data_IF_910206711049
#
_entry.id   IF_910206711049
#
_cell.length_a   1.000
_cell.length_b   1.000
_cell.length_c   1.000
_cell.angle_alpha   90.00
_cell.angle_beta   90.00
_cell.angle_gamma   90.00
#
_symmetry.space_group_name_H-M   'P 1'
#
loop_
_entity.id
_entity.type
_entity.pdbx_description
1 polymer ?
#
# COMPACT_ATOMS: atom_id res chain seq x y z
N UNK A 1 9.18 20.47 7.71
CA UNK A 1 8.54 19.62 6.93
C UNK A 1 7.50 20.65 6.24
N UNK A 2 7.39 19.86 5.26
CA UNK A 2 6.07 20.47 4.11
C UNK A 2 5.34 19.28 4.39
N UNK A 3 4.17 19.33 4.94
CA UNK A 3 3.13 18.55 4.28
C UNK A 3 2.23 18.14 3.27
N UNK A 4 1.86 17.25 2.59
CA UNK A 4 1.27 16.98 0.87
C UNK A 4 0.16 16.28 1.60
N UNK A 5 -1.11 17.19 1.58
CA UNK A 5 -2.54 16.10 1.52
C UNK A 5 -2.90 14.97 0.57
N UNK A 6 -3.25 13.90 0.95
CA UNK A 6 -3.32 13.11 0.24
C UNK A 6 -2.72 11.61 0.89
N UNK A 7 -2.74 10.64 0.25
CA UNK A 7 -2.23 9.66 0.34
C UNK A 7 -1.20 8.94 -0.43
N UNK A 8 -1.12 7.52 -0.43
CA UNK A 8 0.14 7.14 -1.11
C UNK A 8 0.18 7.05 -2.83
N UNK A 9 -0.95 7.55 -3.44
CA UNK A 9 -1.09 8.45 -4.39
C UNK A 9 -0.93 9.80 -4.72
N UNK A 10 -0.54 10.36 -3.66
CA UNK A 10 -0.17 11.81 -4.09
C UNK A 10 0.97 12.20 -4.64
N UNK A 11 1.72 11.41 -5.06
CA UNK A 11 3.00 11.80 -5.97
C UNK A 11 2.83 11.08 -7.40
N UNK A 12 3.08 11.72 -8.30
CA UNK A 12 3.01 11.25 -9.54
C UNK A 12 3.49 9.76 -9.51
N UNK A 13 3.03 9.20 -10.38
CA UNK A 13 3.82 8.07 -10.90
C UNK A 13 3.64 6.87 -9.72
N UNK A 14 2.62 7.17 -8.83
CA UNK A 14 2.43 5.64 -8.46
C UNK A 14 0.76 5.66 -7.76
N UNK A 15 0.25 4.37 -7.79
CA UNK A 15 -0.99 3.89 -8.20
C UNK A 15 -1.61 2.94 -7.13
N UNK A 16 -2.48 3.21 -6.66
CA UNK A 16 -2.51 1.97 -5.66
C UNK A 16 -4.36 1.89 -5.65
N UNK A 17 -4.55 0.35 -4.84
CA UNK A 17 -5.93 -0.37 -5.56
C UNK A 17 -5.95 -1.55 -4.00
N UNK A 18 -7.52 -1.45 -3.77
CA UNK A 18 -7.69 -2.67 -2.25
C UNK A 18 -9.04 -2.82 -2.97
N UNK A 19 -8.82 -4.54 -2.91
CA UNK A 19 -9.99 -5.22 -2.89
C UNK A 19 -10.48 -6.00 -1.86
N UNK A 20 -11.77 -6.98 -1.64
CA UNK A 20 -12.07 -7.92 -0.98
C UNK A 20 -11.79 -8.99 -2.30
N UNK A 21 -10.84 -9.59 -1.11
CA UNK A 21 -10.80 -11.33 -2.21
C UNK A 21 -10.72 -12.57 -1.50
N UNK A 22 -11.10 -12.06 -0.01
CA UNK A 22 -12.16 -13.23 0.54
C UNK A 22 -11.16 -13.39 1.76
N UNK A 23 -10.25 -13.19 2.29
CA UNK A 23 -9.23 -13.29 3.58
C UNK A 23 -10.27 -13.04 4.14
N UNK A 24 -10.78 -11.99 4.41
CA UNK A 24 -11.00 -11.44 5.58
C UNK A 24 -13.06 -11.94 5.39
N UNK A 25 -13.56 -12.70 6.87
CA UNK A 25 -15.21 -13.38 6.12
C UNK A 25 -16.04 -12.41 6.19
N UNK A 26 -16.00 -10.73 6.33
CA UNK A 26 -16.95 -9.84 5.89
C UNK A 26 -17.02 -9.54 4.82
N UNK A 27 -17.99 -9.55 3.99
CA UNK A 27 -18.65 -9.64 2.45
C UNK A 27 -18.10 -8.19 1.82
N UNK A 28 -17.64 -7.07 2.83
CA UNK A 28 -17.59 -6.25 2.34
C UNK A 28 -16.26 -5.56 2.87
N UNK A 29 -15.51 -6.00 3.58
CA UNK A 29 -14.21 -5.27 4.08
C UNK A 29 -12.79 -6.06 3.11
N UNK A 30 -12.16 -4.98 2.59
CA UNK A 30 -11.19 -4.87 1.72
C UNK A 30 -10.00 -5.51 2.67
N UNK A 31 -9.59 -6.75 1.85
CA UNK A 31 -8.51 -7.67 2.70
C UNK A 31 -7.16 -7.80 2.12
N UNK A 32 -7.20 -7.39 0.92
CA UNK A 32 -6.24 -7.41 0.13
C UNK A 32 -6.14 -5.91 -0.97
N UNK A 33 -4.54 -5.60 -1.30
CA UNK A 33 -4.27 -4.04 -1.37
C UNK A 33 -2.65 -4.38 -2.26
N UNK A 34 -2.79 -3.45 -3.35
CA UNK A 34 -1.58 -3.51 -3.80
C UNK A 34 -1.58 -1.64 -4.28
N UNK A 35 0.05 -1.81 -3.86
CA UNK A 35 0.40 -0.03 -4.32
C UNK A 35 1.87 0.15 -5.00
N UNK A 36 1.43 -0.06 -6.62
CA UNK A 36 2.26 0.33 -7.75
C UNK A 36 2.81 1.54 -8.29
N UNK A 37 4.14 1.83 -8.29
CA UNK A 37 5.37 2.30 -9.31
C UNK A 37 4.95 2.35 -11.01
N UNK A 38 4.54 3.20 -11.31
CA UNK A 38 4.49 3.19 -12.91
C UNK A 38 5.64 2.94 -13.37
N UNK A 39 6.93 3.29 -12.66
CA UNK A 39 8.48 3.29 -13.18
C UNK A 39 8.89 2.41 -12.59
N UNK A 40 10.07 1.74 -12.81
CA UNK A 40 11.40 1.70 -11.27
C UNK A 40 11.55 2.60 -10.38
N UNK A 41 11.41 1.93 -9.31
CA UNK A 41 11.45 3.27 -8.08
C UNK A 41 12.56 2.66 -7.00
N UNK A 42 12.85 3.74 -6.66
CA UNK A 42 14.52 3.11 -5.14
C UNK A 42 13.08 2.91 -4.12
N UNK A 43 13.71 1.75 -3.70
CA UNK A 43 12.87 1.05 -2.58
C UNK A 43 13.91 1.13 -1.45
N UNK A 44 13.57 0.90 -0.01
CA UNK A 44 13.96 0.56 1.07
C UNK A 44 12.91 0.15 2.17
N UNK A 45 13.44 -1.23 2.66
CA UNK A 45 12.78 -1.26 3.74
C UNK A 45 13.43 -2.51 4.70
N UNK A 46 12.58 -2.47 5.71
CA UNK A 46 13.01 -3.00 7.55
C UNK A 46 11.95 -4.12 7.68
N UNK A 47 11.98 -4.93 8.54
CA UNK A 47 11.55 -5.54 8.90
C UNK A 47 11.64 -6.00 10.52
N UNK A 48 10.07 -6.74 11.02
CA UNK A 48 10.18 -7.10 12.33
C UNK A 48 11.29 -7.74 12.63
N UNK A 49 11.81 -7.65 14.00
CA UNK A 49 13.36 -8.40 14.41
C UNK A 49 12.42 -9.72 15.43
N UNK A 50 11.49 -9.53 15.65
CA UNK A 50 10.63 -10.69 16.40
C UNK A 50 11.15 -12.24 15.68
N UNK A 51 11.26 -12.84 16.71
CA UNK A 51 11.97 -14.62 15.72
C UNK A 51 10.47 -14.98 15.60
N UNK A 52 9.18 -14.69 15.92
CA UNK A 52 7.77 -15.49 15.21
C UNK A 52 6.63 -14.40 15.35
#
# INVERSE_FOLDING_TARGET
MHHIDGGVCAPAGFTANGIHCGIKKGRTTEDLALVESEVPCAAAAVFTTNRV
#
